data_IF_488709020003
#
_entry.id   IF_488709020003
#
_cell.length_a   1.000
_cell.length_b   1.000
_cell.length_c   1.000
_cell.angle_alpha   90.00
_cell.angle_beta   90.00
_cell.angle_gamma   90.00
#
_symmetry.space_group_name_H-M   'P 1'
#
loop_
_entity.id
_entity.type
_entity.pdbx_description
1 polymer ?
#
# COMPACT_ATOMS: atom_id res chain seq x y z
N UNK A 1 0.66 15.63 14.06
CA UNK A 1 -0.23 16.17 13.12
C UNK A 1 -0.66 17.66 13.38
N UNK A 2 0.37 18.45 12.64
CA UNK A 2 0.05 19.88 13.24
C UNK A 2 -0.90 19.64 14.59
N UNK A 3 -0.57 18.90 15.49
CA UNK A 3 -1.54 18.47 16.81
C UNK A 3 -3.24 19.13 16.80
N UNK A 4 -3.55 18.52 15.21
CA UNK A 4 -4.92 18.23 15.19
C UNK A 4 -5.62 17.18 15.13
N UNK A 5 -6.68 16.76 15.91
CA UNK A 5 -6.98 15.12 15.83
C UNK A 5 -7.84 14.99 14.22
N UNK A 6 -8.13 16.19 13.42
CA UNK A 6 -9.21 15.77 12.61
C UNK A 6 -8.13 15.48 11.16
N UNK A 7 -6.81 16.03 11.35
CA UNK A 7 -6.08 16.09 10.21
C UNK A 7 -5.68 14.63 9.53
N UNK A 8 -5.93 13.24 10.44
CA UNK A 8 -5.44 11.92 10.08
C UNK A 8 -6.86 10.96 11.08
N UNK A 9 -8.06 11.79 11.59
CA UNK A 9 -8.62 11.12 12.63
C UNK A 9 -8.21 9.41 13.45
N UNK A 10 -9.19 8.45 12.85
CA UNK A 10 -8.32 7.33 13.49
C UNK A 10 -6.95 6.91 13.24
N UNK A 11 -6.68 7.29 12.26
CA UNK A 11 -5.14 6.72 11.97
C UNK A 11 -3.86 7.33 12.44
N UNK A 12 -4.17 8.74 13.50
CA UNK A 12 -3.13 8.67 13.94
C UNK A 12 -3.61 8.76 15.47
N UNK A 13 -4.74 8.52 15.61
CA UNK A 13 -5.01 7.85 17.32
C UNK A 13 -4.49 6.23 17.68
N UNK A 14 -4.60 5.49 16.68
CA UNK A 14 -4.11 4.05 16.56
C UNK A 14 -2.51 3.54 16.00
N UNK A 15 -2.06 4.75 15.52
CA UNK A 15 -0.49 4.67 15.07
C UNK A 15 0.60 4.43 15.89
N UNK A 16 1.12 3.74 16.38
CA UNK A 16 2.32 4.05 16.78
C UNK A 16 3.31 5.58 16.95
N UNK A 17 4.00 5.61 17.76
CA UNK A 17 4.61 7.26 17.04
C UNK A 17 5.59 7.13 16.63
N UNK A 18 5.87 8.44 16.02
CA UNK A 18 6.78 8.32 15.00
C UNK A 18 8.45 8.20 15.61
N UNK A 19 9.51 7.91 14.59
CA UNK A 19 10.46 8.38 15.62
C UNK A 19 10.98 9.53 15.48
N UNK A 20 11.96 10.19 16.25
CA UNK A 20 12.06 11.54 16.57
C UNK A 20 12.72 12.01 15.48
N UNK A 21 12.77 12.97 15.03
CA UNK A 21 12.99 13.75 14.16
C UNK A 21 13.93 15.60 14.50
N UNK A 22 14.84 15.74 13.69
CA UNK A 22 15.74 16.99 13.82
C UNK A 22 15.29 18.41 12.73
N UNK A 23 15.00 19.35 12.83
CA UNK A 23 14.88 20.11 11.67
C UNK A 23 16.47 20.60 11.29
N UNK A 24 16.12 20.78 9.78
CA UNK A 24 16.85 21.12 9.15
C UNK A 24 17.49 22.42 9.39
N UNK A 25 18.54 21.94 9.29
CA UNK A 25 19.64 23.16 10.20
C UNK A 25 20.60 22.79 9.33
N UNK A 26 21.38 24.98 8.27
CA UNK A 26 22.84 24.71 7.42
C UNK A 26 22.13 23.82 6.08
N UNK A 27 23.46 23.20 5.72
CA UNK A 27 23.83 22.53 4.53
C UNK A 27 23.68 21.03 5.06
N UNK A 28 23.33 19.75 4.17
CA UNK A 28 23.97 18.64 4.56
C UNK A 28 24.14 18.03 3.30
N UNK A 29 25.36 16.99 3.28
CA UNK A 29 25.87 16.42 2.21
C UNK A 29 25.43 14.80 2.18
N UNK A 30 24.88 14.51 1.26
CA UNK A 30 24.71 12.97 1.29
C UNK A 30 24.87 12.19 0.01
N UNK A 31 24.78 11.32 -0.37
CA UNK A 31 24.57 10.55 -1.76
C UNK A 31 23.41 11.03 -2.23
N UNK A 32 22.05 10.74 -1.76
CA UNK A 32 20.75 11.51 -2.23
C UNK A 32 19.92 11.46 -0.83
N UNK A 33 19.40 13.53 -1.82
CA UNK A 33 17.97 13.50 -1.23
C UNK A 33 16.88 13.35 -1.31
N UNK A 34 16.33 12.84 -0.61
CA UNK A 34 14.76 12.97 -0.93
C UNK A 34 13.72 13.50 -0.41
N UNK A 35 12.54 14.28 -1.08
CA UNK A 35 11.99 14.98 -0.71
C UNK A 35 10.57 14.33 -0.33
N UNK A 36 10.12 14.12 0.94
CA UNK A 36 8.72 13.77 1.13
C UNK A 36 8.79 12.59 2.10
N UNK A 37 8.50 12.25 3.32
CA UNK A 37 8.05 11.42 4.43
C UNK A 37 7.09 10.94 4.19
N UNK A 38 6.54 10.16 2.65
CA UNK A 38 5.42 9.15 2.33
C UNK A 38 5.83 8.18 1.94
N UNK A 39 4.91 7.28 1.44
CA UNK A 39 5.64 5.46 1.12
C UNK A 39 6.40 5.75 0.34
N UNK A 40 6.54 6.14 -0.85
CA UNK A 40 7.65 6.17 -1.88
C UNK A 40 8.77 6.63 -0.97
N UNK A 41 9.42 8.00 -0.84
CA UNK A 41 9.99 8.68 0.00
C UNK A 41 11.02 7.57 0.88
N UNK A 42 10.29 6.78 1.53
CA UNK A 42 10.71 6.36 2.82
C UNK A 42 11.03 4.62 2.76
N UNK A 43 10.12 4.11 1.75
CA UNK A 43 10.46 3.03 1.00
C UNK A 43 12.21 3.43 -0.05
N UNK A 44 12.35 4.26 -0.52
CA UNK A 44 13.59 4.53 -1.60
C UNK A 44 14.66 4.66 -1.01
N UNK A 45 14.52 5.33 0.54
CA UNK A 45 15.55 5.77 1.50
C UNK A 45 15.57 4.52 2.46
N UNK A 46 14.93 3.37 2.64
CA UNK A 46 15.24 2.22 3.57
C UNK A 46 16.04 1.11 2.40
N UNK A 47 15.64 1.26 0.78
CA UNK A 47 16.24 0.51 -0.10
C UNK A 47 17.92 1.47 -0.44
N UNK A 48 17.70 2.18 0.06
CA UNK A 48 18.89 3.03 -0.92
C UNK A 48 20.20 2.66 0.47
N UNK A 49 19.64 2.88 1.75
CA UNK A 49 20.23 2.63 2.81
C UNK A 49 20.96 0.78 2.76
N UNK A 50 19.79 0.10 2.52
CA UNK A 50 19.95 -1.29 2.47
C UNK A 50 21.15 -1.38 1.48
N UNK A 51 21.62 -0.63 0.53
CA UNK A 51 22.63 -0.99 -0.21
C UNK A 51 23.90 -0.16 -0.16
N UNK A 52 23.80 0.26 0.67
CA UNK A 52 25.00 1.11 2.01
C UNK A 52 25.12 2.64 1.42
N UNK A 53 24.24 2.71 0.80
CA UNK A 53 23.99 4.95 0.64
C UNK A 53 23.56 5.17 1.74
N UNK A 54 24.17 6.48 1.43
CA UNK A 54 23.66 7.23 2.90
C UNK A 54 22.71 8.54 1.85
N UNK A 55 21.25 8.13 2.61
CA UNK A 55 19.74 8.97 2.17
C UNK A 55 19.58 10.17 2.87
N UNK A 56 19.23 11.21 2.55
CA UNK A 56 18.14 11.79 3.48
C UNK A 56 17.58 12.42 3.03
N UNK A 57 16.13 12.16 4.08
CA UNK A 57 14.64 12.31 3.33
C UNK A 57 14.13 13.98 4.37
N UNK A 58 13.92 14.64 3.51
CA UNK A 58 13.33 16.18 3.70
C UNK A 58 11.50 16.26 4.14
N UNK A 59 10.85 16.56 5.17
CA UNK A 59 9.66 16.58 5.33
C UNK A 59 9.44 17.90 5.54
N UNK A 60 8.45 18.49 5.05
CA UNK A 60 7.57 19.93 5.19
C UNK A 60 6.48 19.60 6.86
N UNK A 61 6.44 18.85 6.78
CA UNK A 61 5.25 18.55 8.06
C UNK A 61 5.94 17.19 8.85
N UNK A 62 4.60 16.01 8.79
CA UNK A 62 5.35 14.85 9.76
C UNK A 62 5.31 13.35 9.05
N UNK A 63 6.18 12.82 9.25
CA UNK A 63 6.23 11.32 8.97
C UNK A 63 5.01 10.90 8.38
N UNK A 64 4.51 10.69 7.24
CA UNK A 64 3.13 9.93 6.79
C UNK A 64 2.17 11.68 6.29
N UNK A 65 2.37 12.53 6.46
CA UNK A 65 1.61 13.55 6.77
C UNK A 65 0.63 13.55 5.69
N UNK A 66 0.86 13.04 4.21
CA UNK A 66 0.39 13.29 2.94
C UNK A 66 -0.63 12.13 3.00
N UNK A 67 -1.09 11.81 1.77
CA UNK A 67 -1.77 10.81 1.04
C UNK A 67 -1.56 9.17 1.95
N UNK A 68 0.02 9.03 2.24
CA UNK A 68 0.02 7.91 3.00
C UNK A 68 -0.39 7.38 4.35
N UNK A 69 -0.10 8.24 5.10
CA UNK A 69 -1.12 8.63 6.77
C UNK A 69 -2.87 8.62 6.56
N UNK A 70 -3.11 9.12 5.41
CA UNK A 70 -4.74 9.36 5.50
C UNK A 70 -5.20 8.22 4.52
N UNK A 71 -4.50 7.40 3.94
CA UNK A 71 -5.34 5.99 3.00
C UNK A 71 -6.12 5.56 3.53
N UNK A 72 -6.84 4.63 2.77
CA UNK A 72 -7.95 3.60 3.59
C UNK A 72 -7.28 2.50 4.05
N UNK A 73 -5.94 2.19 3.82
CA UNK A 73 -5.14 1.32 4.45
C UNK A 73 -5.66 -0.06 3.07
N UNK A 74 -5.90 0.19 2.13
CA UNK A 74 -5.99 -0.78 1.49
C UNK A 74 -4.73 -1.18 0.71
N UNK A 75 -4.12 -2.65 0.71
CA UNK A 75 -3.18 -2.94 -0.17
C UNK A 75 -3.69 -3.90 -1.56
N UNK A 76 -4.04 -3.49 -2.53
CA UNK A 76 -4.68 -4.09 -3.47
C UNK A 76 -3.79 -4.44 -4.61
N UNK A 77 -3.79 -5.88 -5.48
CA UNK A 77 -3.31 -6.06 -6.27
C UNK A 77 -3.90 -5.56 -7.56
N UNK A 78 -2.72 -5.65 -8.04
CA UNK A 78 -3.19 -5.44 -10.11
C UNK A 78 -4.00 -3.47 -10.40
N UNK A 79 -4.76 -2.94 -11.05
CA UNK A 79 -5.37 -2.09 -11.14
C UNK A 79 -6.95 -2.28 -11.03
N UNK A 80 -7.70 -1.19 -10.96
CA UNK A 80 -9.19 -0.86 -10.85
C UNK A 80 -9.54 -1.07 -12.40
N UNK A 81 -8.83 -1.22 -13.55
CA UNK A 81 -9.25 -1.54 -15.02
C UNK A 81 -8.49 -3.41 -14.98
N UNK A 82 -9.63 -3.67 -16.29
CA UNK A 82 -9.39 -5.13 -16.71
C UNK A 82 -7.71 -5.48 -16.53
N UNK A 83 -7.42 -6.68 -17.30
CA UNK A 83 -5.99 -7.17 -17.30
C UNK A 83 -5.78 -7.15 -18.57
N UNK A 84 -6.67 -7.09 -19.55
CA UNK A 84 -6.86 -6.78 -21.22
C UNK A 84 -7.18 -5.57 -21.63
N UNK A 85 -7.89 -4.66 -20.80
CA UNK A 85 -7.52 -2.93 -20.93
C UNK A 85 -5.99 -2.66 -21.05
N UNK A 86 -5.49 -2.79 -20.66
CA UNK A 86 -3.82 -2.82 -20.62
C UNK A 86 -2.87 -2.63 -21.89
N UNK A 87 -3.28 -4.48 -22.31
CA UNK A 87 -2.95 -4.57 -23.87
C UNK A 87 -3.33 -3.35 -24.62
N UNK A 88 -4.94 -3.12 -24.60
CA UNK A 88 -5.50 -2.08 -25.62
C UNK A 88 -4.48 -0.92 -25.38
N UNK A 89 -4.48 -0.47 -24.61
CA UNK A 89 -3.58 1.28 -24.23
C UNK A 89 -2.25 1.06 -24.30
N UNK A 90 -1.82 0.33 -23.82
CA UNK A 90 -0.32 0.58 -23.75
C UNK A 90 0.51 -0.70 -24.62
N UNK A 91 0.04 -1.14 -25.22
CA UNK A 91 0.68 -2.23 -26.37
C UNK A 91 1.36 -2.74 -25.63
N UNK A 92 2.00 -4.39 -26.23
CA UNK A 92 2.53 -5.61 -26.24
C UNK A 92 3.55 -5.55 -25.29
N UNK A 93 4.30 -4.54 -25.64
CA UNK A 93 6.04 -4.17 -24.90
C UNK A 93 5.76 -3.91 -23.37
N UNK A 94 4.89 -2.71 -22.85
CA UNK A 94 4.64 -2.25 -22.24
C UNK A 94 3.59 -2.86 -21.05
N UNK A 95 2.42 -3.59 -21.72
CA UNK A 95 1.29 -4.25 -20.82
C UNK A 95 2.13 -5.23 -19.75
N UNK A 96 2.89 -6.21 -19.93
CA UNK A 96 3.24 -7.39 -19.41
C UNK A 96 3.67 -6.76 -17.76
N UNK A 97 4.60 -5.95 -18.52
CA UNK A 97 5.85 -4.97 -17.69
C UNK A 97 4.75 -4.50 -16.50
N UNK A 98 4.34 -3.74 -16.65
CA UNK A 98 3.02 -2.94 -15.78
C UNK A 98 2.30 -3.86 -14.88
N UNK A 99 1.54 -4.65 -16.05
CA UNK A 99 1.04 -5.99 -15.03
C UNK A 99 1.65 -6.40 -14.24
N UNK A 100 2.63 -7.10 -14.29
CA UNK A 100 3.35 -8.02 -13.77
C UNK A 100 4.16 -6.86 -12.48
N UNK A 101 3.79 -5.95 -12.21
CA UNK A 101 4.66 -5.13 -11.67
C UNK A 101 3.32 -4.64 -10.14
N UNK A 102 2.50 -4.60 -10.87
CA UNK A 102 1.11 -4.06 -10.48
C UNK A 102 0.44 -5.27 -9.77
N UNK A 103 0.43 -6.19 -10.10
CA UNK A 103 0.09 -7.83 -9.95
C UNK A 103 0.53 -7.92 -8.43
N UNK A 104 1.83 -7.95 -8.40
CA UNK A 104 3.08 -8.58 -7.27
C UNK A 104 3.03 -7.26 -6.28
N UNK A 105 2.27 -5.85 -5.96
CA UNK A 105 2.96 -4.97 -5.65
C UNK A 105 2.57 -5.54 -4.12
N UNK A 106 1.16 -5.80 -3.82
CA UNK A 106 1.10 -6.54 -2.54
C UNK A 106 2.52 -7.08 -1.77
N UNK A 107 2.44 -8.11 -2.38
CA UNK A 107 3.70 -8.89 -2.18
C UNK A 107 4.94 -8.39 -1.58
N UNK A 108 5.23 -6.74 -2.17
CA UNK A 108 6.42 -6.07 -1.93
C UNK A 108 6.49 -5.63 -0.58
N UNK A 109 5.19 -5.20 -0.24
CA UNK A 109 4.54 -4.54 0.93
C UNK A 109 4.37 -5.35 1.58
N UNK A 110 3.80 -6.80 2.19
CA UNK A 110 4.33 -7.33 2.94
C UNK A 110 5.38 -7.91 3.21
N UNK A 111 6.05 -8.09 2.05
CA UNK A 111 7.89 -8.81 2.57
C UNK A 111 8.79 -7.88 3.32
N UNK A 112 8.46 -6.39 2.71
CA UNK A 112 8.67 -5.42 3.49
C UNK A 112 8.46 -5.51 5.20
N UNK A 113 7.16 -5.50 5.07
CA UNK A 113 6.44 -5.71 6.83
C UNK A 113 6.99 -6.36 7.22
N UNK A 114 7.52 -8.23 7.06
CA UNK A 114 7.90 -9.38 7.56
C UNK A 114 9.07 -9.07 7.67
N UNK A 115 10.00 -8.44 7.01
CA UNK A 115 11.43 -8.58 6.90
C UNK A 115 11.81 -7.68 8.25
N UNK A 116 10.95 -6.28 8.28
CA UNK A 116 11.32 -5.31 9.34
C UNK A 116 10.58 -5.58 10.50
N UNK A 117 9.48 -6.57 10.69
CA UNK A 117 8.69 -6.69 11.69
C UNK A 117 7.73 -5.29 11.91
N UNK A 118 7.63 -4.76 10.60
CA UNK A 118 6.62 -3.32 10.76
C UNK A 118 5.26 -3.65 11.81
N UNK A 119 5.13 -2.86 12.92
CA UNK A 119 3.91 -2.61 13.67
C UNK A 119 2.81 -1.91 12.74
N UNK A 120 2.55 -2.50 12.00
CA UNK A 120 1.11 -1.47 11.09
C UNK A 120 0.10 -2.56 11.15
N UNK A 121 -0.41 -3.16 12.05
CA UNK A 121 -1.32 -3.96 12.08
C UNK A 121 -1.90 -5.01 10.72
N UNK A 122 -0.90 -5.18 9.47
CA UNK A 122 -0.83 -6.39 8.76
C UNK A 122 -2.31 -7.46 8.50
N UNK A 123 -3.26 -7.43 7.76
CA UNK A 123 -3.79 -8.49 8.18
C UNK A 123 -4.40 -9.19 6.55
N UNK A 124 -4.01 -9.90 6.14
CA UNK A 124 -3.50 -11.04 4.84
C UNK A 124 -5.09 -11.74 4.41
N UNK A 125 -6.21 -11.03 4.96
CA UNK A 125 -7.86 -11.45 4.29
C UNK A 125 -7.91 -11.81 3.59
N UNK A 126 -6.97 -10.74 2.35
CA UNK A 126 -7.71 -10.37 1.05
C UNK A 126 -8.89 -9.26 1.22
N UNK A 127 -9.28 -8.74 -0.45
CA UNK A 127 -10.39 -7.67 -0.31
C UNK A 127 -11.61 -8.16 -1.44
N UNK A 128 -12.46 -7.85 -1.15
CA UNK A 128 -13.75 -8.49 -1.71
C UNK A 128 -14.67 -7.21 -2.53
N UNK A 129 -14.19 -7.71 -3.97
CA UNK A 129 -15.32 -6.51 -4.72
C UNK A 129 -16.16 -7.19 -4.73
N UNK A 130 -17.08 -6.14 -4.25
CA UNK A 130 -19.14 -6.94 -4.65
C UNK A 130 -19.61 -6.83 -5.21
N UNK A 131 -20.21 -7.68 -6.10
CA UNK A 131 -20.90 -7.00 -7.38
C UNK A 131 -22.38 -6.79 -6.67
N UNK A 132 -23.17 -5.45 -6.85
CA UNK A 132 -24.23 -5.17 -6.19
C UNK A 132 -25.60 -5.24 -7.42
N UNK A 133 -25.24 -5.74 -8.38
CA UNK A 133 -26.45 -5.69 -9.84
C UNK A 133 -26.22 -6.40 -10.32
N UNK A 134 -26.35 -6.92 -11.79
CA UNK A 134 -26.50 -8.04 -12.67
C UNK A 134 -25.36 -7.28 -13.59
N UNK A 135 -24.92 -6.51 -13.99
CA UNK A 135 -23.78 -5.97 -14.60
C UNK A 135 -22.76 -6.01 -13.57
N UNK A 136 -22.20 -5.39 -12.59
CA UNK A 136 -21.20 -5.55 -11.81
C UNK A 136 -21.00 -6.90 -11.17
N UNK A 137 -21.66 -7.99 -11.42
CA UNK A 137 -22.06 -9.66 -11.10
C UNK A 137 -21.11 -10.15 -12.11
N UNK A 138 -21.36 -9.71 -13.49
CA UNK A 138 -21.11 -9.68 -14.97
C UNK A 138 -19.33 -9.61 -15.11
N UNK A 139 -19.33 -8.45 -14.03
CA UNK A 139 -17.93 -7.61 -14.15
C UNK A 139 -16.63 -8.30 -13.60
N UNK A 140 -17.48 -8.87 -11.98
CA UNK A 140 -16.41 -9.53 -11.13
C UNK A 140 -16.45 -10.97 -11.66
N UNK A 141 -17.36 -11.46 -12.66
CA UNK A 141 -16.92 -12.56 -13.43
C UNK A 141 -15.58 -12.43 -14.44
N UNK A 142 -16.07 -11.74 -15.17
CA UNK A 142 -15.15 -11.51 -15.84
C UNK A 142 -13.95 -10.93 -15.49
N UNK A 143 -13.52 -10.09 -14.52
CA UNK A 143 -12.16 -9.90 -13.78
C UNK A 143 -11.50 -11.20 -13.29
N UNK A 144 -12.48 -11.93 -12.50
CA UNK A 144 -11.75 -13.48 -12.13
C UNK A 144 -11.56 -14.07 -13.07
N UNK A 145 -12.16 -14.43 -14.32
CA UNK A 145 -11.63 -14.94 -15.04
C UNK A 145 -10.11 -14.53 -15.98
N UNK A 146 -9.89 -13.29 -15.83
CA UNK A 146 -8.80 -12.69 -16.35
C UNK A 146 -7.50 -13.13 -15.51
N UNK A 147 -7.95 -12.98 -14.05
CA UNK A 147 -6.68 -13.06 -13.62
C UNK A 147 -6.63 -14.15 -12.90
N UNK A 148 -7.52 -14.93 -12.85
CA UNK A 148 -7.14 -16.69 -12.64
C UNK A 148 -6.30 -17.48 -14.16
N UNK A 149 -6.99 -16.97 -15.65
CA UNK A 149 -5.57 -17.46 -16.36
C UNK A 149 -4.23 -16.67 -16.26
N UNK A 150 -3.93 -15.60 -15.30
CA UNK A 150 -2.59 -15.37 -14.80
C UNK A 150 -2.69 -15.84 -13.21
N UNK A 151 -3.03 -17.20 -13.21
CA UNK A 151 -2.82 -17.94 -11.83
C UNK A 151 -3.02 -17.35 -10.75
N UNK A 152 -3.52 -15.94 -10.50
CA UNK A 152 -3.94 -15.12 -8.98
C UNK A 152 -5.10 -16.11 -8.53
N UNK A 153 -4.49 -16.02 -7.30
CA UNK A 153 -5.84 -16.35 -5.87
C UNK A 153 -6.70 -15.50 -5.73
N UNK A 154 -7.82 -15.39 -6.46
CA UNK A 154 -9.68 -14.88 -6.93
C UNK A 154 -10.20 -15.83 -7.05
N UNK A 155 -11.39 -15.56 -5.90
CA UNK A 155 -12.69 -16.41 -5.78
C UNK A 155 -13.82 -15.91 -6.15
N UNK A 156 -14.79 -16.15 -6.81
CA UNK A 156 -16.05 -15.79 -7.01
C UNK A 156 -16.32 -16.14 -5.95
N UNK A 157 -17.01 -15.47 -5.23
CA UNK A 157 -18.08 -15.29 -3.75
C UNK A 157 -19.67 -15.76 -4.08
N UNK A 158 -20.60 -16.88 -3.81
CA UNK A 158 -21.99 -16.86 -4.09
C UNK A 158 -22.69 -15.46 -3.10
N UNK A 159 -23.72 -15.33 -3.37
CA UNK A 159 -24.64 -14.22 -2.46
C UNK A 159 -24.62 -14.88 -0.82
N UNK A 160 -24.26 -16.22 -0.71
CA UNK A 160 -24.41 -16.24 1.03
C UNK A 160 -23.33 -15.81 1.45
N UNK A 161 -21.99 -16.65 0.88
CA UNK A 161 -20.82 -16.53 1.15
C UNK A 161 -20.34 -14.88 1.22
N UNK A 162 -20.62 -14.20 0.37
CA UNK A 162 -20.59 -12.60 0.18
C UNK A 162 -21.38 -12.02 1.80
N UNK A 163 -22.53 -12.60 1.96
CA UNK A 163 -23.22 -11.84 2.94
C UNK A 163 -22.30 -12.48 4.13
N UNK A 164 -22.26 -13.24 4.42
CA UNK A 164 -21.36 -14.19 5.74
C UNK A 164 -20.08 -13.48 6.20
N UNK A 165 -19.52 -12.65 4.86
CA UNK A 165 -18.07 -12.11 5.09
C UNK A 165 -18.64 -10.42 4.94
N UNK A 166 -19.58 -9.84 4.47
CA UNK A 166 -20.01 -8.16 4.55
C UNK A 166 -20.64 -7.80 5.58
N UNK A 167 -21.21 -8.85 6.16
CA UNK A 167 -22.67 -8.74 7.03
C UNK A 167 -23.86 -7.88 6.54
N UNK A 168 -24.10 -8.11 4.94
CA UNK A 168 -24.99 -7.40 4.15
C UNK A 168 -25.26 -8.44 3.50
N UNK A 169 -26.93 -8.64 3.13
CA UNK A 169 -27.46 -9.27 1.87
C UNK A 169 -27.54 -8.39 0.53
N UNK A 170 -26.88 -6.92 0.93
CA UNK A 170 -26.85 -5.70 -0.54
C UNK A 170 -25.97 -6.31 -1.76
N UNK A 171 -25.82 -7.41 -1.87
CA UNK A 171 -24.57 -8.17 -2.92
C UNK A 171 -24.96 -9.38 -3.60
N UNK A 172 -25.14 -9.71 -4.59
CA UNK A 172 -25.68 -10.75 -5.09
C UNK A 172 -24.23 -11.75 -5.30
N UNK A 173 -22.96 -11.09 -5.36
CA UNK A 173 -22.23 -12.10 -5.11
C UNK A 173 -21.11 -11.35 -4.74
N UNK A 174 -19.38 -11.81 -4.99
CA UNK A 174 -17.95 -10.90 -4.67
C UNK A 174 -17.04 -11.62 -4.81
N UNK A 175 -15.62 -10.91 -5.68
CA UNK A 175 -14.66 -11.17 -5.96
C UNK A 175 -14.13 -11.02 -4.91
N UNK A 176 -13.26 -12.02 -4.25
CA UNK A 176 -12.30 -12.36 -2.92
C UNK A 176 -10.78 -12.10 -3.86
N UNK A 177 -10.14 -11.10 -3.76
CA UNK A 177 -8.46 -11.48 -4.36
C UNK A 177 -7.59 -12.01 -3.19
N UNK A 178 -7.53 -12.86 -2.59
CA UNK A 178 -6.46 -12.93 -1.49
C UNK A 178 -5.03 -12.44 -1.99
N UNK A 179 -4.46 -12.24 -2.64
CA UNK A 179 -2.81 -10.96 -2.84
C UNK A 179 -3.15 -9.97 -1.82
N UNK A 180 -4.47 -9.28 -1.62
CA UNK A 180 -4.63 -8.30 -0.98
C UNK A 180 -4.51 -8.31 0.36
N UNK A 181 -4.59 -6.79 1.05
CA UNK A 181 -4.74 -7.38 2.33
C UNK A 181 -5.13 -5.77 3.25
N UNK A 182 -4.69 -5.36 4.38
CA UNK A 182 -5.37 -4.05 5.19
C UNK A 182 -3.91 -4.17 5.79
N UNK A 183 -3.36 -2.58 6.07
CA UNK A 183 -2.49 -2.07 7.26
C UNK A 183 -3.37 -0.75 7.75
N UNK A 184 -3.04 -0.67 8.81
CA UNK A 184 -2.55 0.60 9.79
C UNK A 184 -1.72 1.67 8.70
N UNK A 185 -2.49 2.43 7.65
CA UNK A 185 -1.46 3.29 6.76
C UNK A 185 -0.69 4.38 7.12
N UNK A 186 -1.00 4.95 8.34
CA UNK A 186 0.04 5.74 9.00
C UNK A 186 1.47 5.04 9.79
N UNK A 187 0.93 3.99 10.53
CA UNK A 187 1.78 3.23 11.28
C UNK A 187 3.07 2.46 10.54
N UNK A 188 2.37 2.08 9.46
CA UNK A 188 3.26 2.03 8.11
C UNK A 188 4.34 2.92 7.53
N UNK A 189 3.87 3.62 7.39
CA UNK A 189 5.15 5.10 7.39
C UNK A 189 5.92 5.40 8.26
N UNK A 190 5.64 5.52 9.62
CA UNK A 190 6.07 5.74 10.56
C UNK A 190 6.72 4.31 10.67
N UNK A 191 6.65 2.92 10.46
CA UNK A 191 7.67 2.10 10.29
C UNK A 191 8.67 1.74 9.82
N UNK A 192 8.39 2.42 8.55
CA UNK A 192 9.52 2.74 7.08
C UNK A 192 10.47 3.65 8.07
N UNK A 193 10.13 4.91 8.07
CA UNK A 193 10.65 5.20 9.19
C UNK A 193 11.70 4.96 9.88
N UNK A 194 11.32 4.55 11.19
CA UNK A 194 11.95 3.89 12.09
C UNK A 194 12.86 3.08 11.55
N UNK A 195 12.76 2.33 10.60
CA UNK A 195 13.74 1.01 10.20
C UNK A 195 14.82 1.65 9.25
N UNK A 196 14.42 3.21 8.57
CA UNK A 196 15.26 3.19 8.13
C UNK A 196 16.54 4.54 8.67
N UNK A 197 15.83 5.08 9.78
CA UNK A 197 16.83 6.13 10.50
C UNK A 197 17.16 5.19 12.06
N UNK A 198 16.85 3.50 11.91
CA UNK A 198 17.94 2.80 13.04
C UNK A 198 18.94 2.21 12.57
N UNK A 199 19.18 2.39 10.78
CA UNK A 199 20.41 2.23 10.12
C UNK A 199 21.33 3.24 10.14
N UNK A 200 22.52 3.01 10.35
CA UNK A 200 23.39 4.08 9.79
C UNK A 200 23.28 5.96 10.07
N UNK A 201 23.18 6.20 10.79
CA UNK A 201 23.53 7.49 11.43
C UNK A 201 22.74 8.86 10.89
N UNK A 202 21.43 7.77 10.13
CA UNK A 202 20.72 8.74 8.85
C UNK A 202 20.03 10.07 9.73
N UNK A 203 19.67 10.81 8.78
CA UNK A 203 19.31 12.30 9.42
C UNK A 203 17.69 12.33 8.71
N UNK A 204 16.48 12.40 9.82
CA UNK A 204 15.29 12.39 9.08
C UNK A 204 14.86 13.94 9.34
N UNK A 205 14.86 14.61 8.21
CA UNK A 205 15.06 16.10 8.75
C UNK A 205 14.00 16.82 7.97
#
# INVERSE_FOLDING_TARGET
MLNDRQSHGLWERTAPPPPATEKLVGDIVADVAIVGAGYTGLSAALHLAERGLDAVVIEAAEIGFGAAGRSTGLVNAGLWVMPSALKETLGPVYDGRLLDLLRDSPRTVFEIIDKHNLPCELKRAGTIHCGADKKGVAEIAERARQWQALDAPVHILDAGETRAKTGTSAFAAGLLDLRAGTIQPLAYARGLAGRWVSRLDQKLV
#
